data_IF_045360519839
#
_entry.id   IF_045360519839
#
_cell.length_a   1.000
_cell.length_b   1.000
_cell.length_c   1.000
_cell.angle_alpha   90.00
_cell.angle_beta   90.00
_cell.angle_gamma   90.00
#
_symmetry.space_group_name_H-M   'P 1'
#
loop_
_entity.id
_entity.type
_entity.pdbx_description
1 polymer ?
#
# COMPACT_ATOMS: atom_id res chain seq x y z
N UNK A 1 -2.49 -8.37 31.21
CA UNK A 1 -1.01 -8.62 30.93
C UNK A 1 -0.23 -7.38 30.02
N UNK A 2 0.46 -6.87 30.72
CA UNK A 2 1.21 -5.66 29.70
C UNK A 2 2.65 -6.72 29.31
N UNK A 3 2.27 -6.34 27.81
CA UNK A 3 3.66 -6.97 27.08
C UNK A 3 4.97 -6.26 27.98
N UNK A 4 6.12 -6.81 28.34
CA UNK A 4 7.50 -5.94 29.17
C UNK A 4 7.98 -5.26 27.46
N UNK A 5 8.96 -4.65 27.76
CA UNK A 5 9.93 -3.97 26.77
C UNK A 5 11.13 -4.37 26.39
N UNK A 6 11.34 -5.22 25.24
CA UNK A 6 11.91 -6.11 24.59
C UNK A 6 12.74 -5.23 23.60
N UNK A 7 14.12 -5.47 23.53
CA UNK A 7 15.06 -5.12 22.22
C UNK A 7 14.74 -5.36 21.02
N UNK A 8 14.54 -6.68 20.78
CA UNK A 8 14.89 -7.44 19.86
C UNK A 8 13.17 -7.98 19.33
N UNK A 9 12.67 -7.46 17.95
CA UNK A 9 11.16 -7.91 17.75
C UNK A 9 11.55 -8.77 16.57
N UNK A 10 10.54 -10.13 16.68
CA UNK A 10 11.25 -10.97 14.98
C UNK A 10 9.32 -10.80 14.58
N UNK A 11 8.88 -10.56 13.15
CA UNK A 11 7.88 -10.76 12.66
C UNK A 11 8.03 -12.22 11.90
N UNK A 12 7.21 -13.05 12.03
CA UNK A 12 7.02 -14.42 11.49
C UNK A 12 5.83 -14.55 10.70
N UNK A 13 5.60 -14.93 9.41
CA UNK A 13 4.97 -14.87 8.80
C UNK A 13 4.62 -16.34 8.20
N UNK A 14 3.12 -17.00 8.41
CA UNK A 14 3.02 -18.22 8.23
C UNK A 14 3.34 -18.84 7.02
N UNK A 15 3.02 -17.82 5.63
CA UNK A 15 3.56 -18.36 4.24
C UNK A 15 5.26 -18.49 4.10
N UNK A 16 5.13 -18.59 3.22
CA UNK A 16 6.86 -18.74 2.75
C UNK A 16 7.67 -17.14 2.35
N UNK A 17 6.75 -16.83 1.90
CA UNK A 17 7.43 -15.23 1.71
C UNK A 17 6.71 -14.16 2.38
N UNK A 18 6.35 -13.04 2.64
CA UNK A 18 5.62 -11.61 2.87
C UNK A 18 6.79 -10.92 1.67
N UNK A 19 5.90 -9.92 1.03
CA UNK A 19 6.79 -8.94 0.39
C UNK A 19 6.18 -7.54 1.41
N UNK A 20 7.05 -6.75 1.80
CA UNK A 20 6.75 -5.37 2.48
C UNK A 20 7.07 -4.30 2.05
N UNK A 21 6.17 -3.70 1.61
CA UNK A 21 6.83 -1.65 1.16
C UNK A 21 7.03 -1.02 2.39
N UNK A 22 6.43 -0.99 3.21
CA UNK A 22 6.73 -0.04 5.19
C UNK A 22 6.07 -1.24 5.83
N UNK A 23 7.32 -0.38 6.89
CA UNK A 23 6.94 -1.17 8.69
C UNK A 23 7.53 -0.18 9.71
N UNK A 24 6.42 0.58 10.21
CA UNK A 24 5.96 1.38 11.47
C UNK A 24 6.13 0.31 12.51
N UNK A 25 6.49 0.88 13.92
CA UNK A 25 6.57 0.30 15.67
C UNK A 25 6.37 1.06 16.17
N UNK A 26 5.06 0.99 17.08
CA UNK A 26 4.86 2.42 17.94
C UNK A 26 4.34 1.90 19.46
N UNK A 27 4.67 3.08 20.44
CA UNK A 27 4.13 3.10 21.66
C UNK A 27 2.96 2.81 22.06
N UNK A 28 3.23 2.96 23.25
CA UNK A 28 2.22 2.87 24.31
C UNK A 28 0.83 3.48 23.52
N UNK A 29 1.07 4.93 23.77
CA UNK A 29 0.29 6.40 23.33
C UNK A 29 -0.39 6.09 21.85
N UNK A 30 0.66 5.43 21.23
CA UNK A 30 0.99 5.61 19.07
C UNK A 30 1.77 6.96 19.20
N UNK A 31 2.15 7.91 19.37
CA UNK A 31 2.50 9.12 19.55
C UNK A 31 4.13 8.52 19.06
N UNK A 32 4.93 8.30 19.36
CA UNK A 32 6.18 7.57 19.11
C UNK A 32 6.43 6.25 17.44
N UNK A 33 6.86 6.63 17.05
CA UNK A 33 7.42 5.37 15.92
C UNK A 33 8.81 5.36 16.38
N UNK A 34 9.11 4.24 16.36
CA UNK A 34 10.47 3.08 16.55
C UNK A 34 11.27 2.65 15.40
N UNK A 35 12.21 2.79 15.27
CA UNK A 35 12.92 2.30 13.63
C UNK A 35 14.17 1.68 14.46
N UNK A 36 14.07 0.26 14.10
CA UNK A 36 15.21 -0.55 14.28
C UNK A 36 16.10 -1.25 13.53
N UNK A 37 17.63 -1.38 13.81
CA UNK A 37 18.21 -2.17 12.42
C UNK A 37 17.40 -3.32 11.80
N UNK A 38 16.85 -3.45 10.86
CA UNK A 38 16.15 -4.78 10.40
C UNK A 38 17.72 -5.68 10.37
N UNK A 39 17.37 -7.21 10.11
CA UNK A 39 17.97 -8.26 9.90
C UNK A 39 17.18 -9.25 9.37
N UNK A 40 17.79 -10.11 8.37
CA UNK A 40 17.08 -11.07 7.84
C UNK A 40 18.17 -12.77 7.93
N UNK A 41 17.24 -13.42 8.54
CA UNK A 41 18.53 -15.09 8.30
C UNK A 41 19.40 -14.77 6.77
N UNK A 42 20.53 -15.16 7.15
CA UNK A 42 21.60 -15.15 6.20
C UNK A 42 21.77 -15.76 4.99
N UNK A 43 20.74 -16.34 4.29
CA UNK A 43 20.42 -16.84 2.98
C UNK A 43 19.76 -16.11 1.94
N UNK A 44 18.93 -14.67 2.83
CA UNK A 44 18.27 -14.02 2.04
C UNK A 44 19.19 -12.48 1.52
N UNK A 45 20.42 -12.28 2.07
CA UNK A 45 21.32 -10.89 1.50
C UNK A 45 21.68 -11.52 0.22
N UNK A 46 21.03 -11.25 -0.22
CA UNK A 46 21.36 -10.77 -2.04
C UNK A 46 22.73 -9.75 -1.89
N UNK A 47 24.02 -10.23 -2.03
CA UNK A 47 24.84 -8.98 -1.66
C UNK A 47 24.78 -7.74 -2.16
N UNK A 48 24.54 -6.96 -1.48
CA UNK A 48 24.47 -5.56 -1.17
C UNK A 48 23.24 -4.74 -1.75
N UNK A 49 22.07 -5.69 -1.24
CA UNK A 49 20.69 -4.91 -0.67
C UNK A 49 20.62 -4.65 0.25
N UNK A 50 20.43 -3.15 0.47
CA UNK A 50 20.15 -2.58 1.48
C UNK A 50 18.62 -2.43 1.90
N UNK A 51 18.03 -3.33 3.23
CA UNK A 51 16.91 -3.43 3.15
C UNK A 51 16.28 -1.74 3.70
N UNK A 52 15.37 -1.33 2.85
CA UNK A 52 14.52 0.15 3.63
C UNK A 52 13.11 -0.34 4.15
N UNK A 53 12.73 -0.33 5.21
CA UNK A 53 10.95 -0.51 5.45
C UNK A 53 10.42 1.14 5.65
N UNK A 54 11.34 1.45 5.89
CA UNK A 54 11.32 3.01 6.28
C UNK A 54 11.75 4.30 5.72
N UNK A 55 11.82 4.46 4.56
CA UNK A 55 12.04 5.31 3.75
C UNK A 55 11.07 6.09 3.05
N UNK A 56 9.51 5.20 3.11
CA UNK A 56 8.32 6.23 3.02
C UNK A 56 7.93 5.85 1.38
N UNK A 57 8.91 5.06 0.73
CA UNK A 57 8.35 5.01 -0.94
C UNK A 57 7.31 3.34 -0.55
N UNK A 58 6.31 3.65 -0.90
CA UNK A 58 5.15 2.81 -1.28
C UNK A 58 5.56 1.79 -2.25
N UNK A 59 6.31 2.25 -3.30
CA UNK A 59 6.36 0.85 -4.41
C UNK A 59 7.69 0.57 -4.24
N UNK A 60 8.75 0.44 -3.36
CA UNK A 60 9.72 -0.03 -3.02
C UNK A 60 9.47 -1.05 -2.17
N UNK A 61 10.06 -2.07 -2.37
CA UNK A 61 9.53 -2.89 -1.30
C UNK A 61 10.88 -4.28 -1.06
N UNK A 62 10.57 -5.04 -0.08
CA UNK A 62 11.56 -5.62 0.23
C UNK A 62 11.19 -7.76 0.43
N UNK A 63 11.50 -8.15 -0.02
CA UNK A 63 10.39 -10.15 0.19
C UNK A 63 11.59 -10.21 1.32
N UNK A 64 10.43 -10.54 2.37
CA UNK A 64 10.78 -11.33 3.06
C UNK A 64 10.75 -12.99 3.51
N UNK A 65 11.50 -14.24 3.68
CA UNK A 65 11.21 -15.37 3.73
C UNK A 65 11.43 -15.54 5.24
N UNK A 66 10.70 -16.33 5.38
CA UNK A 66 10.50 -17.09 7.54
C UNK A 66 10.30 -16.10 8.15
N UNK A 67 11.15 -14.74 8.02
CA UNK A 67 10.86 -13.95 9.51
C UNK A 67 12.01 -12.48 9.17
N UNK A 68 11.51 -11.68 9.88
CA UNK A 68 12.59 -10.23 9.99
C UNK A 68 12.57 -10.23 11.20
N UNK A 69 13.71 -9.55 11.59
CA UNK A 69 14.25 -9.41 12.66
C UNK A 69 14.21 -8.00 12.46
N UNK A 70 14.33 -7.19 14.06
CA UNK A 70 14.89 -6.03 14.74
C UNK A 70 14.74 -5.22 15.89
N UNK A 71 16.47 -4.75 15.61
CA UNK A 71 17.17 -4.54 16.46
C UNK A 71 17.02 -3.05 16.73
N UNK A 72 16.38 -2.97 17.92
CA UNK A 72 15.91 -1.36 18.51
C UNK A 72 16.95 -0.81 19.60
N UNK A 73 18.26 -1.48 19.51
CA UNK A 73 19.78 -1.07 20.36
C UNK A 73 19.36 -1.33 22.04
N UNK A 74 17.94 -0.94 22.24
CA UNK A 74 17.59 -0.70 23.66
C UNK A 74 16.30 -1.60 23.89
N UNK A 75 16.05 -2.01 25.19
CA UNK A 75 14.51 -2.54 24.67
C UNK A 75 13.54 -1.35 24.76
N UNK A 76 12.29 -1.52 24.21
CA UNK A 76 11.35 -0.64 23.62
C UNK A 76 9.76 -1.32 24.02
N UNK A 77 9.05 -0.53 24.40
CA UNK A 77 7.73 -1.09 25.06
C UNK A 77 6.69 -0.88 23.02
N UNK A 78 6.47 -1.75 22.64
CA UNK A 78 5.50 -2.05 21.66
C UNK A 78 4.47 -1.77 21.93
N UNK A 79 3.43 -1.43 20.84
CA UNK A 79 1.76 -2.06 21.50
C UNK A 79 1.29 -1.77 19.84
N UNK A 80 1.97 -1.47 18.97
CA UNK A 80 1.15 -1.06 17.68
C UNK A 80 2.14 -1.34 16.42
N UNK A 81 1.67 -2.45 15.53
CA UNK A 81 2.44 -2.32 14.34
C UNK A 81 1.44 -2.18 13.37
N UNK A 82 2.16 -1.25 12.21
CA UNK A 82 1.64 -0.78 11.02
C UNK A 82 2.17 -1.43 9.90
N UNK A 83 2.44 -1.33 8.84
CA UNK A 83 2.98 -2.23 8.11
C UNK A 83 1.90 -2.04 6.51
N UNK A 84 2.86 -2.06 5.83
CA UNK A 84 2.12 -1.82 4.19
C UNK A 84 2.80 -3.26 3.24
N UNK A 85 2.00 -3.96 2.91
CA UNK A 85 2.55 -4.99 2.11
C UNK A 85 2.46 -3.97 0.79
N UNK A 86 3.46 -5.35 0.04
CA UNK A 86 3.79 -4.51 -1.57
C UNK A 86 2.72 -3.94 -2.49
N UNK A 87 2.71 -3.57 -3.18
CA UNK A 87 1.92 -2.70 -3.83
C UNK A 87 3.03 -1.21 -4.71
N UNK A 88 1.76 -1.50 -5.93
CA UNK A 88 2.27 -0.54 -7.38
C UNK A 88 1.70 0.56 -7.20
N UNK A 89 0.97 1.10 -5.73
CA UNK A 89 0.42 2.79 -5.83
C UNK A 89 -0.75 2.66 -6.57
N UNK A 90 -1.66 1.64 -7.55
CA UNK A 90 -3.00 1.77 -8.75
C UNK A 90 -3.81 1.60 -8.43
N UNK A 91 -3.80 1.54 -6.53
CA UNK A 91 -5.34 1.70 -5.90
C UNK A 91 -5.42 3.53 -6.36
N UNK A 92 -6.94 3.26 -5.71
CA UNK A 92 -7.42 5.27 -5.06
C UNK A 92 -6.49 5.54 -3.93
N UNK A 93 -5.88 6.26 -4.34
CA UNK A 93 -5.49 7.16 -3.28
C UNK A 93 -6.33 8.09 -2.65
N UNK A 94 -6.51 8.13 -1.25
CA UNK A 94 -6.93 9.15 -0.78
C UNK A 94 -6.04 10.71 -1.03
N UNK A 95 -6.73 11.91 -1.22
CA UNK A 95 -6.03 13.07 -1.41
C UNK A 95 -5.54 13.34 -2.93
N UNK A 96 -5.74 12.45 -3.86
CA UNK A 96 -5.74 12.43 -5.04
C UNK A 96 -6.94 12.75 -5.93
N UNK A 97 -6.71 13.26 -7.08
CA UNK A 97 -8.00 14.08 -8.27
C UNK A 97 -8.14 12.88 -8.80
N UNK A 98 -9.15 12.38 -9.36
CA UNK A 98 -9.88 11.18 -10.20
C UNK A 98 -10.87 12.07 -11.51
N UNK A 99 -10.75 11.42 -12.53
CA UNK A 99 -11.79 12.10 -13.19
C UNK A 99 -11.93 10.92 -14.25
N UNK A 100 -13.61 10.75 -14.16
CA UNK A 100 -14.06 9.58 -14.65
C UNK A 100 -14.58 10.12 -16.31
N UNK A 101 -14.17 9.16 -17.08
CA UNK A 101 -14.60 9.27 -19.02
C UNK A 101 -15.54 8.02 -18.86
N UNK A 102 -16.42 8.33 -20.28
CA UNK A 102 -17.04 7.40 -20.72
C UNK A 102 -17.31 7.50 -22.01
N UNK A 103 -16.74 6.19 -22.77
CA UNK A 103 -16.82 6.30 -24.01
C UNK A 103 -18.27 6.62 -24.88
N UNK A 104 -18.72 7.74 -25.64
CA UNK A 104 -19.51 7.69 -26.28
C UNK A 104 -19.06 8.33 -27.84
N UNK A 105 -19.76 8.02 -28.56
CA UNK A 105 -19.59 9.31 -29.88
C UNK A 105 -17.99 8.66 -30.54
N UNK A 106 -18.01 7.86 -30.02
CA UNK A 106 -16.19 7.55 -30.63
C UNK A 106 -15.07 8.25 -30.32
N UNK A 107 -14.86 8.73 -28.84
CA UNK A 107 -14.71 9.51 -27.96
C UNK A 107 -14.69 9.37 -26.55
N UNK A 108 -14.26 9.51 -25.92
CA UNK A 108 -14.08 9.58 -24.19
C UNK A 108 -14.77 10.86 -24.05
N UNK A 109 -15.45 11.11 -22.95
CA UNK A 109 -15.96 11.90 -22.88
C UNK A 109 -15.79 12.37 -21.05
N UNK A 110 -15.77 13.40 -20.54
CA UNK A 110 -15.37 13.48 -19.21
C UNK A 110 -17.15 13.32 -18.66
N UNK A 111 -17.66 12.59 -17.60
CA UNK A 111 -18.24 12.96 -16.47
C UNK A 111 -18.03 13.38 -15.29
N UNK A 112 -17.46 13.22 -14.73
CA UNK A 112 -17.05 13.42 -13.61
C UNK A 112 -15.76 13.45 -12.69
N UNK A 113 -15.38 14.44 -12.13
CA UNK A 113 -13.97 14.68 -11.34
C UNK A 113 -14.46 14.64 -9.82
N UNK A 114 -13.92 13.83 -9.06
CA UNK A 114 -13.80 13.34 -8.08
C UNK A 114 -12.06 13.94 -7.01
N UNK A 115 -11.85 14.41 -6.22
CA UNK A 115 -11.08 14.20 -5.09
C UNK A 115 -11.52 12.91 -3.90
N UNK A 116 -10.43 12.02 -4.23
CA UNK A 116 -10.88 10.73 -3.33
C UNK A 116 -10.68 11.01 -1.68
N UNK A 117 -11.28 11.06 -0.86
CA UNK A 117 -10.95 10.90 0.46
C UNK A 117 -10.91 9.98 1.30
N UNK A 118 -11.04 8.50 0.40
CA UNK A 118 -10.77 7.26 0.84
C UNK A 118 -9.99 6.40 -0.26
N UNK A 119 -9.81 5.18 0.02
CA UNK A 119 -9.21 4.12 -1.04
C UNK A 119 -10.48 4.08 -1.59
N UNK A 120 -11.77 4.73 -2.16
CA UNK A 120 -12.48 4.70 -2.73
C UNK A 120 -13.43 5.62 -3.35
N UNK A 121 -13.85 5.41 -4.90
CA UNK A 121 -14.67 6.66 -5.48
C UNK A 121 -16.01 6.16 -5.16
N UNK A 122 -16.89 7.03 -5.68
CA UNK A 122 -18.51 6.78 -5.99
C UNK A 122 -19.24 7.95 -6.68
N UNK A 123 -19.39 7.94 -8.14
CA UNK A 123 -19.92 8.93 -9.44
C UNK A 123 -21.20 7.65 -8.68
N UNK A 124 -22.33 8.88 -8.86
CA UNK A 124 -23.68 8.94 -9.13
C UNK A 124 -23.76 9.10 -10.42
N UNK A 125 -25.41 8.60 -10.99
CA UNK A 125 -25.47 9.08 -12.32
C UNK A 125 -24.89 8.29 -13.51
N UNK A 126 -23.79 7.44 -12.87
CA UNK A 126 -23.47 7.17 -14.27
C UNK A 126 -24.16 6.38 -15.80
N UNK A 127 -23.94 6.20 -16.65
CA UNK A 127 -24.87 5.74 -17.96
C UNK A 127 -24.32 4.19 -17.00
N UNK A 128 -25.27 3.07 -17.08
CA UNK A 128 -25.39 1.90 -17.21
C UNK A 128 -24.55 1.18 -18.60
N UNK A 129 -23.70 0.09 -17.91
CA UNK A 129 -23.58 -1.21 -19.23
C UNK A 129 -22.23 -0.37 -20.54
N UNK A 130 -21.70 0.68 -20.12
CA UNK A 130 -20.57 1.48 -20.67
C UNK A 130 -19.13 1.02 -20.97
N UNK A 131 -18.47 1.43 -21.36
CA UNK A 131 -17.04 1.87 -21.84
C UNK A 131 -16.45 2.83 -20.74
N UNK A 132 -15.72 2.65 -19.89
CA UNK A 132 -14.94 3.61 -19.11
C UNK A 132 -13.72 3.88 -19.06
N UNK A 133 -13.09 5.20 -18.09
CA UNK A 133 -11.77 5.12 -18.38
C UNK A 133 -11.65 5.88 -17.07
N UNK A 134 -11.26 5.16 -16.05
CA UNK A 134 -10.41 6.99 -15.20
C UNK A 134 -9.43 7.27 -15.14
N UNK A 135 -9.31 8.05 -15.25
CA UNK A 135 -7.62 8.70 -14.89
C UNK A 135 -7.38 9.20 -13.28
N UNK A 136 -6.14 8.87 -13.14
CA UNK A 136 -5.55 10.03 -11.44
C UNK A 136 -5.24 11.44 -12.36
N UNK A 137 -5.10 12.46 -11.77
CA UNK A 137 -5.17 14.04 -12.49
C UNK A 137 -3.81 14.18 -11.66
N UNK A 138 -3.11 13.59 -10.45
CA UNK A 138 -2.76 13.51 -9.71
C UNK A 138 -0.94 12.98 -9.39
N UNK A 139 -0.79 12.02 -9.69
CA UNK A 139 0.31 10.53 -9.93
C UNK A 139 0.34 10.11 -11.06
N UNK A 140 -0.56 9.14 -11.34
CA UNK A 140 -0.60 8.27 -12.50
C UNK A 140 -0.90 8.39 -13.94
N UNK A 141 0.10 7.67 -14.43
CA UNK A 141 -0.16 8.24 -16.05
C UNK A 141 -0.69 6.75 -16.62
N UNK A 142 -0.38 5.60 -15.50
CA UNK A 142 -1.19 4.37 -16.31
C UNK A 142 -2.61 4.56 -16.16
N UNK A 143 -3.28 3.77 -17.16
CA UNK A 143 -4.67 4.14 -17.12
C UNK A 143 -5.12 2.76 -17.85
N UNK A 144 -6.27 2.38 -17.40
CA UNK A 144 -7.04 0.63 -18.06
C UNK A 144 -8.70 1.00 -18.41
N UNK A 145 -8.94 0.83 -19.58
CA UNK A 145 -10.27 0.86 -19.62
C UNK A 145 -11.49 -0.03 -19.09
N UNK A 146 -12.57 -0.05 -18.62
CA UNK A 146 -13.07 -1.11 -18.22
C UNK A 146 -14.54 -0.72 -18.44
N UNK A 147 -15.36 -1.80 -18.18
CA UNK A 147 -16.76 -2.13 -18.62
C UNK A 147 -17.40 -2.25 -16.90
N UNK A 148 -18.52 -1.62 -16.74
CA UNK A 148 -19.50 -1.47 -15.35
C UNK A 148 -20.59 -2.32 -15.94
N UNK A 149 -20.77 -3.51 -15.37
CA UNK A 149 -21.88 -4.69 -15.96
C UNK A 149 -22.66 -5.43 -14.37
N UNK A 150 -23.63 -5.61 -14.37
CA UNK A 150 -23.98 -6.52 -13.03
C UNK A 150 -23.55 -5.75 -11.96
N UNK A 151 -22.98 -4.96 -11.58
CA UNK A 151 -22.92 -4.53 -10.37
C UNK A 151 -20.83 -4.65 -10.55
N UNK A 152 -20.48 -5.21 -11.03
CA UNK A 152 -19.39 -5.66 -11.28
C UNK A 152 -17.99 -4.63 -12.10
N UNK A 153 -16.91 -4.64 -12.32
CA UNK A 153 -15.68 -4.01 -12.72
C UNK A 153 -15.01 -5.05 -13.18
N UNK A 154 -14.79 -4.73 -15.13
CA UNK A 154 -14.37 -5.70 -15.99
C UNK A 154 -12.93 -5.18 -16.80
N UNK A 155 -12.08 -5.05 -16.02
CA UNK A 155 -10.98 -4.68 -17.18
C UNK A 155 -10.60 -5.24 -18.27
N UNK A 156 -10.23 -4.56 -19.13
CA UNK A 156 -9.83 -4.74 -20.88
C UNK A 156 -7.82 -4.02 -21.39
#
# INVERSE_FOLDING_TARGET
MSIPPYRYFRIHHPANSLQLSELETYDVDTTRCYYGKLFLPESHLLAGKTYDLYNRDITDYVEIKNWLGIDFMHPVKIRKIKYLPRTDSNHIMAGDVYELFFYQNFTFQSLAEQKALTSSLTFEQVPAEGLYLLKDKTRGTEHRIFTYKDGQVFFW
#
